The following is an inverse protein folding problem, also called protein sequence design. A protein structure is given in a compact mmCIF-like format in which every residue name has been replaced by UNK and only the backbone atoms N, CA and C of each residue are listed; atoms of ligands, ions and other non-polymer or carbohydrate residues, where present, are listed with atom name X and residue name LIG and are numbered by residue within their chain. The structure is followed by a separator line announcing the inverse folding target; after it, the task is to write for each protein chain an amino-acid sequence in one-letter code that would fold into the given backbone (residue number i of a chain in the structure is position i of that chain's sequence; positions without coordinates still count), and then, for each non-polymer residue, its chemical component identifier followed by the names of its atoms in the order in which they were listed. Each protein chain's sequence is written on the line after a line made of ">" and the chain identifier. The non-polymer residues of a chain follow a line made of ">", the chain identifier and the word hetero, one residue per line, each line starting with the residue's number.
data_IF_146780444849
#
_entry.id   IF_146780444849
#
_cell.length_a   1.000
_cell.length_b   1.000
_cell.length_c   1.000
_cell.angle_alpha   90.00
_cell.angle_beta   90.00
_cell.angle_gamma   90.00
#
_symmetry.space_group_name_H-M   'P 1'
#
loop_
_entity.id
_entity.type
_entity.pdbx_description
1 polymer ?
#
# COMPACT_ATOMS: atom_id res chain seq x y z
N UNK A 1 -3.69 -17.52 13.40
CA UNK A 1 -3.32 -17.45 11.98
C UNK A 1 -3.90 -18.20 11.34
N UNK A 2 -5.38 -19.09 11.71
CA UNK A 2 -6.16 -19.96 11.11
C UNK A 2 -6.78 -19.47 9.74
N UNK A 3 -6.82 -18.61 9.40
CA UNK A 3 -7.77 -18.14 8.46
C UNK A 3 -6.97 -18.05 7.53
N UNK A 4 -5.58 -18.11 7.07
CA UNK A 4 -5.08 -18.59 6.10
C UNK A 4 -4.15 -20.26 5.90
N UNK A 5 -4.28 -20.77 6.90
CA UNK A 5 -3.79 -22.26 6.57
C UNK A 5 -4.39 -23.23 5.67
N UNK A 6 -6.12 -22.78 5.55
CA UNK A 6 -6.95 -23.95 5.55
C UNK A 6 -7.42 -23.11 3.82
N UNK A 7 -6.81 -22.02 3.12
CA UNK A 7 -7.43 -21.59 2.19
C UNK A 7 -6.20 -20.62 1.25
N UNK A 8 -5.12 -21.51 0.33
CA UNK A 8 -4.19 -20.69 -0.13
C UNK A 8 -4.17 -20.07 -1.21
N UNK A 9 -6.03 -19.98 -1.62
CA UNK A 9 -6.55 -18.79 -2.51
C UNK A 9 -6.64 -17.39 -2.02
N UNK A 10 -6.78 -17.34 -0.93
CA UNK A 10 -6.64 -16.10 0.24
C UNK A 10 -5.43 -14.99 0.15
N UNK A 11 -4.39 -15.59 -0.36
CA UNK A 11 -2.99 -15.27 -0.15
C UNK A 11 -2.60 -14.71 -1.79
N UNK A 12 -3.23 -15.34 -2.57
CA UNK A 12 -3.43 -14.85 -3.80
C UNK A 12 -4.27 -13.87 -4.10
N UNK A 13 -5.40 -13.87 -3.21
CA UNK A 13 -6.57 -12.95 -3.00
C UNK A 13 -5.58 -11.71 -2.67
N UNK A 14 -4.72 -11.54 -1.69
CA UNK A 14 -4.26 -10.58 -0.79
C UNK A 14 -3.19 -9.88 -1.20
N UNK A 15 -2.42 -10.66 -2.18
CA UNK A 15 -1.18 -10.51 -3.25
C UNK A 15 -1.80 -9.68 -4.28
N UNK A 16 -3.10 -9.83 -4.80
CA UNK A 16 -3.27 -8.94 -6.20
C UNK A 16 -4.20 -7.55 -5.55
N UNK A 17 -4.87 -7.98 -4.24
CA UNK A 17 -5.67 -6.60 -3.35
C UNK A 17 -3.66 -5.53 -3.41
N UNK A 18 -2.84 -6.15 -3.02
CA UNK A 18 -1.83 -5.35 -3.06
C UNK A 18 -1.79 -4.42 -4.15
N UNK A 19 -1.15 -5.12 -5.52
CA UNK A 19 -1.03 -4.82 -6.77
C UNK A 19 -1.95 -3.96 -7.23
N UNK A 20 -3.78 -3.71 -6.67
CA UNK A 20 -4.71 -3.30 -7.29
C UNK A 20 -4.00 -1.74 -6.01
N UNK A 21 -3.75 -1.90 -4.74
CA UNK A 21 -3.49 -0.65 -4.38
C UNK A 21 -2.21 0.09 -4.94
N UNK A 22 -1.04 -0.59 -5.45
CA UNK A 22 0.09 -0.08 -6.40
C UNK A 22 -0.22 0.69 -7.37
N UNK A 23 -1.23 -0.10 -8.47
CA UNK A 23 -1.91 1.09 -9.24
C UNK A 23 -2.40 2.28 -9.05
N UNK A 24 -3.23 2.74 -7.83
CA UNK A 24 -3.99 3.05 -7.08
C UNK A 24 -3.03 4.55 -6.40
N UNK A 25 -2.28 3.89 -5.91
CA UNK A 25 -0.71 5.00 -5.42
C UNK A 25 -0.06 5.46 -6.55
N UNK A 26 0.14 4.97 -7.57
CA UNK A 26 0.39 5.76 -8.64
C UNK A 26 0.20 7.22 -9.26
N UNK A 27 -1.72 7.03 -9.21
CA UNK A 27 -2.32 8.15 -9.23
C UNK A 27 -2.29 8.77 -8.64
N UNK A 28 -2.30 8.74 -7.20
CA UNK A 28 -2.73 9.67 -6.28
C UNK A 28 -0.90 10.24 -6.14
N UNK A 29 -0.37 9.56 -5.30
CA UNK A 29 0.78 10.12 -5.24
C UNK A 29 1.82 10.84 -6.59
N UNK A 30 1.47 10.31 -7.53
CA UNK A 30 1.87 10.87 -8.91
C UNK A 30 0.94 12.59 -8.57
N UNK A 31 -0.20 12.41 -8.72
CA UNK A 31 -1.12 13.98 -8.72
C UNK A 31 0.01 14.79 -7.80
N UNK A 32 0.07 14.39 -6.34
CA UNK A 32 0.46 15.01 -5.47
C UNK A 32 1.95 15.20 -5.98
N UNK A 33 2.71 14.47 -6.63
CA UNK A 33 4.20 15.07 -7.19
C UNK A 33 4.14 16.23 -8.28
N UNK A 34 3.14 15.73 -8.76
CA UNK A 34 3.20 17.23 -10.02
C UNK A 34 2.45 18.67 -9.61
N UNK A 35 1.74 18.42 -8.56
CA UNK A 35 0.44 19.39 -7.95
C UNK A 35 1.37 20.22 -6.93
N UNK A 36 2.39 19.65 -6.06
CA UNK A 36 2.76 20.12 -4.91
C UNK A 36 4.09 20.15 -4.86
N UNK A 37 4.89 19.09 -5.58
CA UNK A 37 6.40 19.09 -6.00
C UNK A 37 6.44 17.69 -5.16
N UNK A 38 8.18 17.48 -5.31
CA UNK A 38 8.38 15.61 -5.22
C UNK A 38 8.63 15.71 -3.15
N UNK A 39 8.95 16.56 -2.64
CA UNK A 39 9.20 16.56 -1.14
C UNK A 39 8.18 16.12 -0.19
N UNK A 40 7.00 16.90 -0.62
CA UNK A 40 5.52 16.60 0.08
C UNK A 40 5.35 15.33 -0.54
N UNK A 41 5.47 14.28 -1.63
CA UNK A 41 4.73 13.65 -2.15
C UNK A 41 5.65 12.56 -1.55
N UNK A 42 6.68 12.49 -1.14
CA UNK A 42 8.22 11.47 -0.74
C UNK A 42 7.54 11.21 0.87
N UNK A 43 7.52 11.85 1.59
CA UNK A 43 6.92 12.15 3.17
C UNK A 43 5.47 12.01 3.01
N UNK A 44 4.74 12.14 1.90
CA UNK A 44 3.00 11.66 2.57
C UNK A 44 3.24 9.94 1.80
N UNK A 45 4.07 9.73 1.31
CA UNK A 45 4.06 8.41 0.76
C UNK A 45 4.66 7.52 2.02
N UNK A 46 5.70 7.58 2.50
CA UNK A 46 6.37 7.34 3.85
C UNK A 46 4.94 6.89 4.80
N UNK A 47 4.71 8.38 5.11
CA UNK A 47 3.23 8.28 5.96
C UNK A 47 2.52 7.38 6.33
N UNK A 48 2.13 7.29 5.19
CA UNK A 48 1.19 6.28 4.51
C UNK A 48 1.66 4.89 4.76
N UNK A 49 2.53 4.47 4.19
CA UNK A 49 3.37 3.38 3.87
C UNK A 49 3.33 2.77 6.11
N UNK A 50 4.19 3.97 6.65
CA UNK A 50 4.05 3.71 8.07
C UNK A 50 2.89 3.26 8.80
N UNK A 51 1.98 4.03 8.63
CA UNK A 51 0.83 3.82 9.21
C UNK A 51 -0.41 2.44 8.17
N UNK A 52 -0.02 2.40 7.40
CA UNK A 52 -0.30 1.08 6.88
C UNK A 52 -0.11 -0.03 7.31
N UNK A 53 1.44 -0.24 7.32
CA UNK A 53 1.98 -1.41 8.23
C UNK A 53 1.80 -1.46 9.53
N UNK A 54 1.25 -0.77 10.28
CA UNK A 54 1.28 -0.45 12.02
C UNK A 54 -0.03 -1.42 11.69
N UNK A 55 -1.43 -0.39 11.12
CA UNK A 55 -2.74 -0.55 10.68
C UNK A 55 -2.77 -2.17 10.66
N UNK A 56 -1.94 -3.18 9.93
CA UNK A 56 -1.95 -4.37 8.97
C UNK A 56 -1.43 -5.23 10.61
N UNK A 57 -0.86 -4.93 11.59
CA UNK A 57 -0.03 -5.60 12.51
C UNK A 57 -1.68 -5.43 13.72
N UNK A 58 -2.62 -5.14 13.54
CA UNK A 58 -3.35 -5.38 14.33
C UNK A 58 -4.87 -6.02 13.88
N UNK A 59 -4.76 -6.05 12.30
CA UNK A 59 -5.43 -7.22 11.55
C UNK A 59 -5.76 -8.46 11.88
N UNK A 60 -7.40 -8.66 12.75
CA UNK A 60 -7.38 -10.19 12.87
C UNK A 60 -8.45 -11.08 12.40
N UNK A 61 -8.69 -9.95 11.02
CA UNK A 61 -9.96 -10.69 10.22
C UNK A 61 -9.45 -10.71 8.96
N UNK A 62 -9.82 -11.33 8.34
CA UNK A 62 -9.03 -11.41 6.45
C UNK A 62 -9.19 -10.25 5.67
N UNK A 63 -10.67 -9.75 5.69
CA UNK A 63 -11.19 -8.60 4.84
C UNK A 63 -10.36 -7.06 5.60
N UNK A 64 -10.46 -7.06 7.28
CA UNK A 64 -9.16 -6.05 7.40
C UNK A 64 -7.69 -6.07 7.09
N UNK A 65 -7.07 -7.53 6.97
CA UNK A 65 -5.94 -7.75 6.14
C UNK A 65 -5.96 -7.34 5.17
N UNK A 66 -7.20 -7.79 4.29
CA UNK A 66 -6.90 -7.25 2.90
C UNK A 66 -7.14 -5.79 2.32
N UNK A 67 -7.60 -5.09 3.27
CA UNK A 67 -7.94 -3.35 3.04
C UNK A 67 -6.58 -2.94 3.28
N UNK A 68 -5.64 -3.69 4.58
CA UNK A 68 -4.39 -2.94 5.09
C UNK A 68 -3.60 -3.33 3.80
N UNK A 69 -3.60 -4.50 3.61
CA UNK A 69 -2.80 -4.49 1.73
C UNK A 69 -2.79 -3.68 1.10
N UNK A 70 -4.02 -3.54 0.98
CA UNK A 70 -4.18 -2.52 -0.09
C UNK A 70 -4.06 -0.89 -0.01
N UNK A 71 -3.80 -0.50 0.98
CA UNK A 71 -3.41 0.75 1.45
C UNK A 71 -1.87 0.62 1.41
N UNK A 72 -1.64 -0.15 2.02
CA UNK A 72 0.15 -0.97 2.03
C UNK A 72 0.29 -0.69 0.73
N UNK A 73 0.45 -1.23 -0.43
CA UNK A 73 0.32 -1.26 -1.79
C UNK A 73 0.70 -0.15 -2.08
N UNK A 74 -0.35 0.69 -1.66
CA UNK A 74 -0.26 2.31 -2.52
C UNK A 74 0.97 2.92 -2.09
N UNK A 75 1.54 2.67 -0.90
CA UNK A 75 3.07 3.13 -0.67
C UNK A 75 3.91 2.30 -1.41
N UNK A 76 4.18 1.47 -1.64
CA UNK A 76 5.31 0.39 -1.87
C UNK A 76 6.02 0.85 -3.02
N UNK A 77 5.59 1.13 -4.17
CA UNK A 77 5.90 1.53 -5.42
C UNK A 77 6.28 2.44 -5.57
N UNK A 78 5.66 3.68 -5.00
CA UNK A 78 5.75 5.27 -5.37
C UNK A 78 6.48 5.28 -4.50
N UNK A 79 6.76 4.87 -3.16
CA UNK A 79 8.52 5.77 -2.67
C UNK A 79 9.91 5.52 -3.41
N UNK A 80 9.87 4.14 -4.76
CA UNK A 80 10.83 4.16 -5.09
C UNK A 80 10.34 5.40 -6.70
N UNK A 81 9.19 5.39 -7.12
CA UNK A 81 9.24 6.44 -8.01
C UNK A 81 9.12 7.81 -8.03
N UNK A 82 8.94 8.08 -6.89
CA UNK A 82 8.94 9.11 -6.72
C UNK A 82 10.83 9.69 -6.61
N UNK A 83 11.30 8.84 -5.69
CA UNK A 83 12.89 8.96 -5.16
C UNK A 83 13.79 9.11 -6.88
N UNK A 84 13.76 8.17 -7.66
CA UNK A 84 13.77 7.98 -9.20
C UNK A 84 14.04 8.85 -10.15
N UNK A 85 12.73 10.09 -10.19
CA UNK A 85 12.00 11.08 -10.78
C UNK A 85 12.98 12.34 -9.95
N UNK A 86 13.50 12.36 -8.74
CA UNK A 86 13.90 13.53 -8.12
C UNK A 86 15.00 13.71 -8.79
#
# INVERSE_FOLDING_TARGET
>A
MEWVCDKTYLSSAAQSAFFVGSILGGFVFGYIADRYGRIPALVSCNAVGFFASVATAFCNNFWSFAIARLIVGTSFDNCFNILFII
#
